data_IF_339900421015
#
_entry.id   IF_339900421015
#
_cell.length_a   1.000
_cell.length_b   1.000
_cell.length_c   1.000
_cell.angle_alpha   90.00
_cell.angle_beta   90.00
_cell.angle_gamma   90.00
#
_symmetry.space_group_name_H-M   'P 1'
#
loop_
_entity.id
_entity.type
_entity.pdbx_description
1 polymer ?
#
# COMPACT_ATOMS: atom_id res chain seq x y z
N UNK A 1 -5.29 5.40 -8.77
CA UNK A 1 -5.35 3.59 -9.06
C UNK A 1 -6.79 3.87 -7.86
N UNK A 2 -7.68 2.79 -8.03
CA UNK A 2 -8.37 2.51 -6.94
C UNK A 2 -8.08 1.72 -5.84
N UNK A 3 -8.55 1.50 -4.70
CA UNK A 3 -8.21 0.79 -3.55
C UNK A 3 -7.83 -0.27 -3.80
N UNK A 4 -8.76 -1.12 -4.23
CA UNK A 4 -9.32 -2.59 -4.84
C UNK A 4 -8.04 -2.92 -5.88
N UNK A 5 -7.45 -2.01 -7.01
CA UNK A 5 -6.32 -2.54 -7.79
C UNK A 5 -5.00 -2.46 -7.00
N UNK A 6 -5.05 -1.00 -5.95
CA UNK A 6 -3.60 -1.12 -5.25
C UNK A 6 -3.70 -2.44 -4.49
N UNK A 7 -4.75 -3.11 -3.46
CA UNK A 7 -4.89 -4.12 -2.88
C UNK A 7 -4.15 -5.33 -4.18
N UNK A 8 -4.71 -5.88 -5.10
CA UNK A 8 -4.39 -6.55 -6.47
C UNK A 8 -3.29 -6.41 -6.22
N UNK A 9 -2.58 -5.28 -6.79
CA UNK A 9 -1.19 -5.06 -7.36
C UNK A 9 -0.04 -5.60 -6.21
N UNK A 10 -1.04 -5.35 -4.52
CA UNK A 10 0.36 -6.04 -3.58
C UNK A 10 0.02 -7.62 -3.36
N UNK A 11 -1.19 -7.88 -4.25
CA UNK A 11 -1.80 -9.35 -3.20
C UNK A 11 -1.67 -9.58 -1.56
N UNK A 12 -3.09 -8.42 -1.17
CA UNK A 12 -3.34 -8.21 0.05
C UNK A 12 -4.83 -9.06 0.30
N UNK A 13 -4.85 -9.38 1.18
CA UNK A 13 -6.17 -9.71 1.45
C UNK A 13 -6.70 -8.83 2.62
N UNK A 14 -6.00 -8.91 3.31
CA UNK A 14 -5.58 -7.44 4.98
C UNK A 14 -5.38 -6.53 4.93
N UNK A 15 -5.85 -5.33 5.08
CA UNK A 15 -5.26 -3.80 4.82
C UNK A 15 -4.06 -4.15 6.43
N UNK A 16 -3.04 -4.23 6.39
CA UNK A 16 -2.25 -4.24 7.44
C UNK A 16 -1.17 -3.30 7.19
N UNK A 17 -0.24 -2.61 8.16
CA UNK A 17 1.18 -2.31 7.14
C UNK A 17 1.98 -2.86 7.36
N UNK A 18 1.99 -3.98 8.83
CA UNK A 18 3.08 -4.88 8.03
C UNK A 18 2.79 -5.79 6.85
N UNK A 19 1.77 -6.08 6.22
CA UNK A 19 1.47 -6.92 4.88
C UNK A 19 1.94 -6.14 3.62
N UNK A 20 1.33 -5.02 3.98
CA UNK A 20 1.87 -3.93 3.07
C UNK A 20 3.22 -3.92 2.42
N UNK A 21 4.08 -3.48 3.70
CA UNK A 21 5.76 -3.38 3.83
C UNK A 21 6.12 -4.92 3.34
N UNK A 22 5.58 -5.51 3.65
CA UNK A 22 6.84 -6.90 3.32
C UNK A 22 6.47 -7.24 2.06
N UNK A 23 4.83 -7.18 1.41
CA UNK A 23 4.51 -7.29 -0.07
C UNK A 23 5.37 -6.34 -1.20
N UNK A 24 5.86 -5.23 -0.68
CA UNK A 24 5.86 -4.14 -1.41
C UNK A 24 7.35 -4.53 -1.35
N UNK A 25 7.99 -5.07 -0.56
CA UNK A 25 9.78 -5.10 -0.03
C UNK A 25 9.62 -5.90 -1.46
N UNK A 26 9.22 -7.33 -1.83
CA UNK A 26 9.23 -8.32 -1.98
C UNK A 26 9.52 -7.82 -3.86
N UNK A 27 7.88 -7.61 -4.35
CA UNK A 27 7.68 -6.87 -5.35
C UNK A 27 8.28 -6.08 -6.31
N UNK A 28 8.94 -4.81 -5.64
CA UNK A 28 9.79 -3.83 -5.50
C UNK A 28 11.17 -4.23 -6.19
N UNK A 29 11.77 -4.97 -5.20
CA UNK A 29 12.90 -6.34 -5.15
C UNK A 29 12.98 -6.57 -6.92
N UNK A 30 11.81 -7.72 -6.91
CA UNK A 30 12.02 -9.06 -8.12
C UNK A 30 11.98 -7.84 -9.63
N UNK A 31 10.96 -6.57 -9.42
CA UNK A 31 10.89 -5.84 -10.53
C UNK A 31 11.64 -4.98 -10.87
N UNK A 32 13.11 -5.01 -10.09
CA UNK A 32 13.97 -4.15 -10.56
C UNK A 32 14.79 -4.19 -11.91
N UNK A 33 15.11 -3.01 -12.49
CA UNK A 33 15.72 -3.08 -13.64
C UNK A 33 17.25 -3.83 -13.77
N UNK A 34 18.15 -3.79 -12.42
CA UNK A 34 19.26 -4.44 -12.67
C UNK A 34 18.81 -6.04 -12.57
N UNK A 35 17.88 -6.68 -12.37
CA UNK A 35 17.40 -8.15 -12.40
C UNK A 35 16.89 -8.23 -13.54
N UNK A 36 16.73 -7.31 -14.37
CA UNK A 36 15.85 -7.69 -16.08
C UNK A 36 14.46 -7.42 -15.54
N UNK A 37 13.84 -6.74 -14.23
CA UNK A 37 12.36 -6.26 -14.43
C UNK A 37 12.35 -4.78 -15.04
N UNK A 38 11.04 -4.52 -14.59
CA UNK A 38 10.30 -3.24 -15.73
C UNK A 38 10.24 -2.54 -14.97
N UNK A 39 10.23 -0.93 -15.16
CA UNK A 39 10.38 0.06 -14.71
C UNK A 39 9.03 0.38 -14.45
N UNK A 40 7.88 0.07 -15.20
CA UNK A 40 7.01 0.54 -15.17
C UNK A 40 5.87 -0.54 -14.12
N UNK A 41 6.25 -1.62 -14.14
CA UNK A 41 5.89 -2.51 -12.97
C UNK A 41 6.48 -2.07 -11.82
N UNK A 42 7.63 -2.13 -11.83
CA UNK A 42 7.69 -1.24 -10.37
C UNK A 42 7.45 -0.04 -10.03
N UNK A 43 7.13 1.11 -11.25
CA UNK A 43 6.22 2.20 -10.66
C UNK A 43 5.08 1.73 -10.14
N UNK A 44 3.97 0.99 -10.35
CA UNK A 44 2.68 0.50 -10.29
C UNK A 44 2.70 -0.14 -8.52
N UNK A 45 3.81 -1.06 -8.38
CA UNK A 45 4.33 -1.70 -6.96
C UNK A 45 3.80 -0.36 -5.87
N UNK A 46 5.10 0.79 -6.92
CA UNK A 46 4.98 1.77 -5.86
C UNK A 46 3.94 3.11 -5.38
N UNK A 47 3.15 2.68 -6.59
CA UNK A 47 2.04 3.77 -6.33
C UNK A 47 0.96 2.92 -5.72
N UNK A 48 0.89 1.45 -5.70
CA UNK A 48 -0.01 0.55 -4.94
C UNK A 48 -0.46 1.06 -3.57
N UNK A 49 1.66 0.93 -3.00
CA UNK A 49 1.58 1.57 -1.73
C UNK A 49 1.11 2.27 -1.32
N UNK A 50 1.88 3.78 -1.90
CA UNK A 50 1.51 4.85 -1.60
C UNK A 50 -0.31 5.29 -1.35
N UNK A 51 -1.39 4.82 -2.20
CA UNK A 51 -2.87 4.49 -2.38
C UNK A 51 -3.22 3.73 -0.85
N UNK A 52 -2.52 2.83 -0.78
CA UNK A 52 -3.39 2.12 0.71
C UNK A 52 -2.43 2.69 2.11
N UNK A 53 -1.41 3.15 1.97
CA UNK A 53 -0.64 4.15 3.10
C UNK A 53 -1.51 5.42 3.58
N UNK A 54 -2.01 6.07 2.17
CA UNK A 54 -2.96 6.90 1.97
C UNK A 54 -4.37 6.23 2.95
N UNK A 55 -4.60 5.54 2.91
CA UNK A 55 -6.16 5.02 3.50
C UNK A 55 -6.31 4.55 4.79
N UNK A 56 -4.57 4.11 5.14
CA UNK A 56 -4.30 4.05 6.85
C UNK A 56 -3.74 5.22 7.67
N UNK A 57 -3.63 6.23 6.72
CA UNK A 57 -3.79 7.24 7.49
C UNK A 57 -5.16 8.08 7.73
N UNK A 58 -6.32 8.36 6.82
CA UNK A 58 -7.40 8.31 7.05
C UNK A 58 -8.13 7.61 7.64
N UNK A 59 -8.32 6.65 7.93
CA UNK A 59 -8.01 5.49 8.83
C UNK A 59 -7.84 5.93 10.36
N UNK A 60 -6.49 5.94 10.63
CA UNK A 60 -6.00 6.76 11.72
C UNK A 60 -6.99 7.99 12.30
N UNK A 61 -6.90 9.10 11.42
CA UNK A 61 -7.14 10.62 11.91
C UNK A 61 -9.04 10.24 12.00
N UNK A 62 -9.77 9.06 10.91
CA UNK A 62 -11.20 9.17 11.92
C UNK A 62 -11.43 8.47 12.96
N UNK A 63 -10.33 7.26 13.50
CA UNK A 63 -10.69 6.62 14.94
C UNK A 63 -10.04 7.94 15.87
N UNK A 64 -9.16 9.25 15.68
CA UNK A 64 -8.69 10.03 16.17
C UNK A 64 -9.86 11.01 16.27
N UNK A 65 -10.27 11.10 15.34
CA UNK A 65 -11.55 12.71 15.57
C UNK A 65 -12.71 11.97 15.79
N UNK A 66 -13.42 10.79 16.11
CA UNK A 66 -14.30 10.29 16.86
C UNK A 66 -14.04 10.27 18.25
N UNK A 67 -12.90 9.46 18.90
CA UNK A 67 -12.67 9.92 20.29
C UNK A 67 -12.62 11.61 20.99
N UNK A 68 -12.38 12.15 19.74
CA UNK A 68 -12.67 13.77 20.46
C UNK A 68 -13.51 14.39 20.83
N UNK A 69 -15.34 13.73 20.41
CA UNK A 69 -16.44 14.18 20.36
C UNK A 69 -17.24 13.31 20.90
N UNK A 70 -16.58 12.22 21.76
CA UNK A 70 -17.32 11.67 22.74
C UNK A 70 -16.78 12.26 24.45
N UNK A 71 -16.63 13.04 24.70
CA UNK A 71 -15.65 13.87 25.68
C UNK A 71 -16.56 15.09 25.74
#
# INVERSE_FOLDING_TARGET
MSLQEAQQILNLDTLTPEEIQKNYEHLFKVNDKGVGGSFYIQSKVVRAKERLEEELSIESQKQQSHQNTET
#
